data_IF_494024379671
#
_entry.id   IF_494024379671
#
_cell.length_a   1.000
_cell.length_b   1.000
_cell.length_c   1.000
_cell.angle_alpha   90.00
_cell.angle_beta   90.00
_cell.angle_gamma   90.00
#
_symmetry.space_group_name_H-M   'P 1'
#
loop_
_entity.id
_entity.type
_entity.pdbx_description
1 polymer ?
#
# COMPACT_ATOMS: atom_id res chain seq x y z
N UNK A 1 12.74 12.88 -24.66
CA UNK A 1 12.01 11.80 -25.88
C UNK A 1 10.47 11.99 -26.18
N UNK A 2 10.07 12.50 -27.17
CA UNK A 2 8.72 13.00 -27.57
C UNK A 2 8.08 11.73 -26.37
N UNK A 3 6.72 12.00 -25.47
CA UNK A 3 5.63 11.03 -25.23
C UNK A 3 4.73 10.64 -26.22
N UNK A 4 4.65 9.15 -26.78
CA UNK A 4 3.81 8.71 -27.66
C UNK A 4 2.41 9.51 -27.85
N UNK A 5 1.89 9.97 -28.51
CA UNK A 5 0.33 10.24 -28.99
C UNK A 5 -0.53 9.52 -27.99
N UNK A 6 -1.75 9.82 -27.46
CA UNK A 6 -2.19 9.35 -26.87
C UNK A 6 -3.13 8.28 -27.34
N UNK A 7 -3.48 6.99 -27.07
CA UNK A 7 -3.96 5.93 -27.75
C UNK A 7 -5.13 6.49 -28.32
N UNK A 8 -6.39 7.03 -27.77
CA UNK A 8 -7.33 7.51 -28.39
C UNK A 8 -6.94 8.60 -29.22
N UNK A 9 -5.88 8.98 -30.05
CA UNK A 9 -5.86 9.63 -31.22
C UNK A 9 -5.26 8.79 -32.50
N UNK A 10 -4.66 7.51 -31.65
CA UNK A 10 -4.23 6.77 -32.74
C UNK A 10 -5.48 5.92 -33.24
N UNK A 11 -6.20 5.49 -32.38
CA UNK A 11 -7.70 4.82 -32.79
C UNK A 11 -8.22 5.37 -33.89
N UNK A 12 -8.78 6.75 -33.11
CA UNK A 12 -9.49 7.60 -33.72
C UNK A 12 -9.16 7.62 -35.29
N UNK A 13 -7.99 7.88 -35.52
CA UNK A 13 -7.32 8.18 -36.69
C UNK A 13 -7.80 7.03 -37.54
N UNK A 14 -7.31 5.23 -37.24
CA UNK A 14 -7.34 4.36 -37.68
C UNK A 14 -8.92 3.75 -37.78
N UNK A 15 -9.97 4.55 -37.06
CA UNK A 15 -11.04 4.30 -37.48
C UNK A 15 -11.88 5.54 -38.15
N UNK A 16 -11.48 6.22 -38.54
CA UNK A 16 -12.05 7.85 -39.21
C UNK A 16 -13.36 8.05 -38.72
N UNK A 17 -13.14 8.31 -37.10
CA UNK A 17 -13.94 9.51 -36.27
C UNK A 17 -12.92 10.07 -35.16
N UNK A 18 -14.05 11.03 -34.52
CA UNK A 18 -13.62 11.82 -33.56
C UNK A 18 -12.69 11.06 -32.61
N UNK A 19 -11.90 11.41 -32.17
CA UNK A 19 -11.04 11.12 -30.54
C UNK A 19 -12.26 10.83 -29.41
N UNK A 20 -13.07 11.59 -29.27
CA UNK A 20 -14.47 11.95 -28.14
C UNK A 20 -15.31 10.60 -28.87
N UNK A 21 -15.08 10.12 -29.83
CA UNK A 21 -16.21 9.19 -30.07
C UNK A 21 -16.47 7.65 -29.02
N UNK A 22 -17.56 7.18 -29.43
CA UNK A 22 -18.02 6.13 -28.85
C UNK A 22 -17.11 5.01 -29.31
N UNK A 23 -17.36 4.73 -30.48
CA UNK A 23 -16.65 3.78 -31.28
C UNK A 23 -15.30 4.04 -31.09
N UNK A 24 -14.44 5.16 -30.42
CA UNK A 24 -13.17 4.80 -29.86
C UNK A 24 -13.05 4.09 -28.88
N UNK A 25 -13.85 4.49 -27.25
CA UNK A 25 -14.23 3.56 -26.42
C UNK A 25 -14.54 2.00 -26.99
N UNK A 26 -15.69 1.55 -27.46
CA UNK A 26 -16.06 0.30 -28.17
C UNK A 26 -14.61 -0.16 -28.37
N UNK A 27 -13.89 -0.07 -29.34
CA UNK A 27 -12.27 -0.55 -29.75
C UNK A 27 -11.97 -0.55 -28.69
N UNK A 28 -11.52 0.54 -28.08
CA UNK A 28 -10.03 0.05 -26.51
C UNK A 28 -11.02 -1.26 -26.14
N UNK A 29 -12.60 -1.36 -25.42
CA UNK A 29 -12.93 -2.40 -24.62
C UNK A 29 -12.70 -3.92 -25.57
N UNK A 30 -12.85 -3.61 -26.60
CA UNK A 30 -12.68 -5.19 -27.50
C UNK A 30 -11.31 -5.77 -27.47
N UNK A 31 -10.40 -4.80 -27.44
CA UNK A 31 -9.28 -5.29 -27.88
C UNK A 31 -8.61 -4.92 -26.47
N UNK A 32 -8.77 -4.98 -25.31
CA UNK A 32 -8.56 -4.71 -23.78
C UNK A 32 -8.49 -6.44 -23.86
N UNK A 33 -6.91 -6.68 -23.37
CA UNK A 33 -6.61 -8.44 -22.78
C UNK A 33 -7.12 -8.22 -21.56
N UNK A 34 -7.31 -7.23 -20.64
CA UNK A 34 -7.57 -7.57 -19.58
C UNK A 34 -8.93 -7.37 -18.85
N UNK A 35 -9.61 -7.27 -20.19
CA UNK A 35 -11.83 -7.52 -20.14
C UNK A 35 -12.59 -8.47 -19.24
N UNK A 36 -12.01 -9.44 -19.36
CA UNK A 36 -12.10 -10.84 -18.52
C UNK A 36 -12.46 -10.70 -17.21
N UNK A 37 -11.41 -10.04 -16.48
CA UNK A 37 -11.40 -9.63 -15.69
C UNK A 37 -12.86 -9.07 -14.71
N UNK A 38 -13.05 -8.01 -15.61
CA UNK A 38 -14.28 -7.44 -15.26
C UNK A 38 -15.29 -8.65 -14.27
N UNK A 39 -15.56 -9.60 -15.29
CA UNK A 39 -16.39 -10.54 -14.90
C UNK A 39 -16.32 -11.35 -13.67
N UNK A 40 -15.25 -11.18 -12.91
CA UNK A 40 -14.36 -11.73 -11.25
C UNK A 40 -15.25 -10.70 -10.02
N UNK A 41 -16.11 -9.62 -10.77
CA UNK A 41 -16.09 -8.72 -9.68
C UNK A 41 -17.70 -8.92 -9.42
N UNK A 42 -18.65 -8.36 -8.32
CA UNK A 42 -19.58 -7.90 -8.14
C UNK A 42 -19.51 -6.27 -8.34
N UNK A 43 -20.51 -6.34 -9.43
CA UNK A 43 -20.85 -4.60 -9.65
C UNK A 43 -21.73 -4.13 -9.34
N UNK A 44 -22.33 -2.70 -8.24
CA UNK A 44 -23.16 -2.54 -8.38
C UNK A 44 -24.34 -2.59 -9.58
N UNK A 45 -25.45 -2.39 -9.23
CA UNK A 45 -26.63 -1.59 -10.58
C UNK A 45 -26.81 -0.62 -10.08
N UNK A 46 -27.02 0.37 -10.92
CA UNK A 46 -27.59 1.83 -10.51
C UNK A 46 -28.81 1.77 -9.53
N UNK A 47 -29.89 0.77 -9.84
CA UNK A 47 -30.91 1.04 -8.68
C UNK A 47 -30.31 0.66 -7.43
N UNK A 48 -29.65 -0.02 -7.10
CA UNK A 48 -29.10 -0.72 -5.79
C UNK A 48 -28.36 0.83 -4.86
N UNK A 49 -28.27 1.85 -5.71
CA UNK A 49 -27.57 2.67 -5.21
C UNK A 49 -28.36 4.21 -4.43
N UNK A 50 -27.78 4.59 -3.27
CA UNK A 50 -28.51 5.37 -2.70
C UNK A 50 -27.28 6.94 -3.27
N UNK A 51 -27.64 7.90 -4.15
CA UNK A 51 -29.01 8.74 -4.28
C UNK A 51 -29.35 8.40 -5.79
N UNK A 52 -29.54 7.44 -6.39
CA UNK A 52 -30.35 7.09 -7.61
C UNK A 52 -31.46 7.49 -8.64
N UNK A 53 -31.44 8.77 -8.84
CA UNK A 53 -32.29 8.80 -9.71
C UNK A 53 -32.88 8.52 -11.01
N UNK A 54 -33.96 7.10 -10.40
CA UNK A 54 -34.32 6.44 -11.78
C UNK A 54 -35.25 7.27 -12.83
N UNK A 55 -35.76 8.31 -12.47
CA UNK A 55 -36.08 8.89 -13.66
C UNK A 55 -35.22 9.41 -14.78
N UNK A 56 -33.57 9.44 -14.28
CA UNK A 56 -32.69 10.27 -15.21
C UNK A 56 -31.76 9.02 -16.18
N UNK A 57 -32.17 7.42 -15.34
CA UNK A 57 -31.42 6.30 -15.43
C UNK A 57 -31.90 5.29 -15.86
N UNK A 58 -31.23 4.50 -16.28
CA UNK A 58 -31.91 2.96 -16.22
C UNK A 58 -31.40 1.81 -15.25
N UNK A 59 -32.19 2.12 -13.84
CA UNK A 59 -31.82 1.48 -13.24
C UNK A 59 -31.47 0.02 -13.07
N UNK A 60 -31.11 -0.73 -14.43
CA UNK A 60 -30.96 -2.44 -14.94
C UNK A 60 -29.35 -1.92 -14.71
N UNK A 61 -28.74 -1.33 -15.21
CA UNK A 61 -27.17 -1.13 -15.67
C UNK A 61 -26.40 -1.52 -14.22
N UNK A 62 -25.51 -1.45 -14.82
CA UNK A 62 -24.18 -1.55 -13.77
C UNK A 62 -23.94 -0.07 -13.36
N UNK A 63 -23.39 0.25 -12.64
CA UNK A 63 -22.72 1.53 -12.23
C UNK A 63 -21.22 1.86 -12.83
N UNK A 64 -21.44 3.59 -13.24
CA UNK A 64 -19.81 3.92 -13.39
C UNK A 64 -19.09 4.17 -12.32
N UNK A 65 -18.28 2.85 -11.55
CA UNK A 65 -18.19 2.63 -10.13
C UNK A 65 -16.40 3.55 -10.11
N UNK A 66 -16.43 4.91 -10.26
CA UNK A 66 -15.06 5.60 -10.39
C UNK A 66 -14.53 5.97 -9.00
N UNK A 67 -14.78 5.22 -7.70
CA UNK A 67 -14.35 4.92 -6.44
C UNK A 67 -13.56 3.95 -6.09
N UNK A 68 -13.13 2.50 -6.79
CA UNK A 68 -11.75 1.95 -6.11
C UNK A 68 -11.03 2.53 -5.97
N UNK A 69 -10.78 3.34 -5.81
CA UNK A 69 -9.77 3.87 -4.73
C UNK A 69 -9.63 4.20 -3.71
N UNK A 70 -10.83 4.10 -2.93
CA UNK A 70 -11.30 4.36 -1.76
C UNK A 70 -11.89 2.86 -0.81
N UNK A 71 -12.75 2.44 -1.68
CA UNK A 71 -13.38 0.56 -1.37
C UNK A 71 -13.31 0.15 -2.77
N UNK A 72 -12.59 -0.77 -2.98
CA UNK A 72 -12.33 -1.61 -4.17
C UNK A 72 -14.06 -2.82 -4.05
N UNK A 73 -14.40 -3.52 -5.61
CA UNK A 73 -15.05 -3.61 -5.82
C UNK A 73 -15.20 -5.12 -4.80
N UNK A 74 -16.46 -6.23 -4.69
CA UNK A 74 -15.90 -7.30 -4.08
C UNK A 74 -15.70 -7.86 -5.07
N UNK A 75 -15.03 -9.06 -5.17
CA UNK A 75 -14.46 -10.23 -5.68
C UNK A 75 -15.47 -11.20 -5.96
N UNK A 76 -16.41 -12.06 -6.14
CA UNK A 76 -17.02 -13.33 -6.78
C UNK A 76 -16.52 -13.95 -5.49
N UNK A 77 -15.59 -14.49 -5.99
CA UNK A 77 -14.69 -15.43 -4.69
C UNK A 77 -14.45 -14.99 -3.22
N UNK A 78 -15.00 -13.70 -3.00
CA UNK A 78 -14.90 -13.74 -1.41
C UNK A 78 -15.44 -14.20 -0.66
N UNK A 79 -17.17 -14.30 -1.16
CA UNK A 79 -18.04 -15.70 -0.14
C UNK A 79 -17.55 -16.97 -0.11
N UNK A 80 -16.93 -17.29 -0.97
CA UNK A 80 -16.63 -19.15 -1.15
C UNK A 80 -15.48 -19.18 -0.11
N UNK A 81 -14.30 -18.20 -0.10
CA UNK A 81 -12.99 -18.54 0.77
C UNK A 81 -13.35 -18.81 2.14
N UNK A 82 -14.54 -17.33 2.72
CA UNK A 82 -15.00 -17.21 3.76
C UNK A 82 -15.98 -18.26 4.25
N UNK A 83 -16.96 -19.05 3.42
CA UNK A 83 -17.74 -20.28 3.57
C UNK A 83 -16.77 -21.75 3.98
N UNK A 84 -15.33 -22.06 3.15
CA UNK A 84 -14.19 -22.61 3.50
C UNK A 84 -13.84 -22.49 4.86
N UNK A 85 -13.55 -21.34 4.98
CA UNK A 85 -13.25 -21.38 6.27
C UNK A 85 -14.04 -21.71 7.73
N UNK A 86 -15.30 -21.25 7.75
CA UNK A 86 -16.38 -21.43 8.52
C UNK A 86 -16.95 -22.78 8.41
N UNK A 87 -16.79 -23.25 7.51
CA UNK A 87 -16.76 -24.79 7.46
C UNK A 87 -16.02 -25.40 7.93
N UNK A 88 -14.09 -25.23 7.64
CA UNK A 88 -13.67 -25.64 8.45
C UNK A 88 -13.61 -25.52 9.97
N UNK A 89 -13.87 -24.67 10.46
CA UNK A 89 -14.14 -23.42 11.99
C UNK A 89 -15.27 -25.26 12.50
N UNK A 90 -16.38 -25.31 12.08
CA UNK A 90 -17.63 -26.12 12.08
C UNK A 90 -16.85 -27.47 12.27
N UNK A 91 -16.36 -28.07 11.27
CA UNK A 91 -16.08 -29.59 11.48
C UNK A 91 -14.58 -29.90 11.88
N UNK A 92 -13.86 -29.13 12.16
CA UNK A 92 -12.51 -29.05 13.14
C UNK A 92 -12.24 -28.96 14.09
N UNK A 93 -12.52 -27.89 14.67
CA UNK A 93 -12.48 -26.90 15.62
C UNK A 93 -10.76 -26.84 16.03
N UNK A 94 -10.49 -26.70 16.87
CA UNK A 94 -8.96 -26.50 17.11
C UNK A 94 -7.99 -27.17 15.97
N UNK A 95 -8.05 -27.91 15.56
CA UNK A 95 -7.56 -28.66 14.20
C UNK A 95 -7.19 -27.73 13.10
N UNK A 96 -8.26 -26.84 13.26
CA UNK A 96 -8.01 -26.07 11.93
C UNK A 96 -6.70 -25.14 12.10
N UNK A 97 -6.29 -25.03 13.40
CA UNK A 97 -4.69 -24.17 13.67
C UNK A 97 -3.39 -24.80 12.74
N UNK A 98 -3.74 -25.97 12.57
CA UNK A 98 -2.74 -26.54 11.45
C UNK A 98 -2.89 -27.76 10.75
N UNK A 99 -4.29 -27.74 10.20
CA UNK A 99 -4.51 -28.36 9.18
C UNK A 99 -5.78 -27.65 8.52
N UNK A 100 -6.03 -28.16 6.76
CA UNK A 100 -6.50 -27.84 5.88
C UNK A 100 -5.63 -26.99 4.57
N UNK A 101 -6.31 -26.81 3.88
CA UNK A 101 -5.39 -25.79 2.81
C UNK A 101 -5.34 -24.48 3.36
N UNK A 102 -5.64 -24.10 4.26
CA UNK A 102 -5.13 -22.51 5.05
C UNK A 102 -5.31 -22.59 6.75
N UNK A 103 -3.90 -23.55 7.27
CA UNK A 103 -3.61 -23.44 8.67
C UNK A 103 -3.86 -21.92 9.52
N UNK A 104 -4.82 -22.15 10.14
CA UNK A 104 -4.74 -20.29 10.87
C UNK A 104 -2.87 -20.12 11.73
N UNK A 105 -2.27 -21.12 12.22
CA UNK A 105 -1.36 -20.84 12.71
C UNK A 105 -0.46 -20.23 11.98
N UNK A 106 -0.48 -20.00 10.71
CA UNK A 106 0.50 -19.85 9.30
C UNK A 106 -0.34 -18.97 8.38
N UNK A 107 -1.43 -19.01 8.33
CA UNK A 107 -2.43 -18.16 7.18
C UNK A 107 -1.77 -17.45 6.30
N UNK A 108 -0.71 -16.19 6.82
CA UNK A 108 -0.24 -15.45 6.13
C UNK A 108 1.05 -16.28 5.12
N UNK A 109 1.76 -16.86 5.64
CA UNK A 109 2.57 -17.76 4.90
C UNK A 109 2.09 -18.55 3.22
N UNK A 110 0.75 -18.42 3.42
CA UNK A 110 0.12 -18.36 1.87
C UNK A 110 -0.36 -17.69 1.21
N UNK A 111 -0.54 -16.26 1.44
CA UNK A 111 -0.64 -14.80 1.06
C UNK A 111 0.38 -13.54 0.70
N UNK A 112 1.77 -13.76 1.58
CA UNK A 112 2.43 -13.03 1.54
C UNK A 112 3.64 -13.08 0.23
N UNK A 113 3.55 -14.48 -0.44
CA UNK A 113 3.99 -14.34 -1.86
C UNK A 113 3.81 -13.41 -2.83
N UNK A 114 2.24 -13.46 -2.84
CA UNK A 114 0.98 -12.85 -3.79
C UNK A 114 1.43 -11.57 -3.60
N UNK A 115 1.15 -10.92 -2.29
CA UNK A 115 1.73 -9.99 -1.82
C UNK A 115 3.21 -8.80 -2.02
N UNK A 116 4.20 -9.72 -2.25
CA UNK A 116 5.48 -9.87 -2.37
C UNK A 116 5.56 -9.28 -3.65
N UNK A 117 4.89 -10.00 -4.62
CA UNK A 117 4.70 -9.82 -6.01
C UNK A 117 4.20 -8.65 -6.78
N UNK A 118 3.19 -7.99 -5.89
CA UNK A 118 2.27 -6.83 -5.98
C UNK A 118 3.36 -5.64 -5.66
N UNK A 119 3.72 -5.66 -4.58
CA UNK A 119 5.05 -4.49 -4.00
C UNK A 119 6.51 -4.39 -4.29
N UNK A 120 6.83 -5.38 -4.88
CA UNK A 120 8.04 -5.60 -5.54
C UNK A 120 9.02 -5.86 -4.46
N UNK A 121 9.13 -6.81 -3.56
CA UNK A 121 9.44 -7.41 -2.61
C UNK A 121 9.59 -8.70 -2.61
N UNK A 122 10.72 -9.21 -1.76
CA UNK A 122 10.86 -10.57 -1.24
C UNK A 122 9.70 -10.85 0.29
N UNK A 123 9.65 -12.27 -0.33
CA UNK A 123 8.38 -12.57 0.35
C UNK A 123 8.98 -12.18 2.29
N UNK A 124 9.85 -12.64 2.39
CA UNK A 124 10.47 -12.68 3.76
C UNK A 124 10.36 -11.22 4.08
N UNK A 125 10.23 -9.68 3.22
CA UNK A 125 10.66 -9.13 3.48
C UNK A 125 8.68 -8.12 4.11
N UNK A 126 7.49 -8.85 3.76
CA UNK A 126 6.19 -8.84 4.20
C UNK A 126 5.94 -9.63 4.73
N UNK A 127 4.65 -8.60 5.65
CA UNK A 127 3.94 -8.88 6.42
C UNK A 127 2.73 -8.96 6.49
N UNK A 128 1.40 -9.36 6.51
CA UNK A 128 -0.26 -9.06 6.03
C UNK A 128 -0.61 -8.95 7.60
N UNK A 129 -0.64 -7.92 8.44
CA UNK A 129 -1.24 -7.69 9.95
C UNK A 129 -1.91 -6.58 10.20
N UNK A 130 -2.47 -6.41 10.90
CA UNK A 130 -3.07 -5.01 11.50
C UNK A 130 -4.23 -4.46 10.57
N UNK A 131 -4.07 -3.03 11.19
CA UNK A 131 -4.74 -1.93 9.94
C UNK A 131 -3.43 -1.05 9.34
N UNK A 132 -3.79 -0.26 8.39
CA UNK A 132 -2.62 0.61 7.93
C UNK A 132 -1.84 1.00 9.02
N UNK A 133 -2.41 2.40 9.83
CA UNK A 133 -2.19 3.37 10.27
C UNK A 133 -1.81 2.66 11.88
N UNK A 134 -2.09 1.18 12.22
CA UNK A 134 -1.28 0.03 13.51
C UNK A 134 0.44 0.08 12.85
N UNK A 135 0.45 -0.83 11.53
CA UNK A 135 1.56 -1.17 11.04
C UNK A 135 2.46 0.47 11.15
N UNK A 136 2.04 1.41 10.43
CA UNK A 136 2.84 2.79 10.22
C UNK A 136 3.38 2.98 11.80
N UNK A 137 2.99 2.94 13.14
CA UNK A 137 3.61 3.31 14.18
C UNK A 137 3.93 2.13 14.50
N UNK A 138 3.69 0.69 14.05
CA UNK A 138 4.79 -0.57 14.63
C UNK A 138 6.24 0.25 14.14
N UNK A 139 6.09 0.23 12.82
CA UNK A 139 7.51 0.75 11.93
C UNK A 139 7.92 1.87 12.79
N UNK A 140 7.19 2.90 12.59
CA UNK A 140 7.73 4.71 13.50
C UNK A 140 8.38 3.73 14.73
N UNK A 141 7.83 3.11 15.48
CA UNK A 141 8.32 3.01 17.00
C UNK A 141 9.63 2.29 16.60
N UNK A 142 10.45 1.88 15.84
CA UNK A 142 11.46 0.83 15.29
C UNK A 142 12.28 1.68 14.07
N UNK A 143 12.06 2.54 13.71
CA UNK A 143 12.53 3.21 12.59
C UNK A 143 12.91 4.69 13.49
N UNK A 144 12.46 5.29 13.82
CA UNK A 144 12.02 6.90 14.67
C UNK A 144 12.59 6.92 15.84
N UNK A 145 14.40 6.48 15.94
CA UNK A 145 14.89 7.06 16.92
C UNK A 145 15.73 8.45 16.88
N UNK A 146 15.24 8.89 17.66
CA UNK A 146 15.12 10.89 17.20
C UNK A 146 16.24 11.00 18.06
N UNK A 147 17.64 12.05 17.64
CA UNK A 147 18.24 12.33 18.69
C UNK A 147 18.38 14.06 18.33
N UNK A 148 19.25 14.83 19.62
CA UNK A 148 18.84 15.68 19.63
C UNK A 148 19.40 16.78 18.34
N UNK A 149 20.62 16.04 17.59
CA UNK A 149 20.88 16.69 16.35
C UNK A 149 19.54 16.36 15.16
N UNK A 150 19.39 14.88 15.30
CA UNK A 150 18.31 14.47 14.09
C UNK A 150 17.23 13.79 14.56
N UNK A 151 16.03 14.11 14.76
CA UNK A 151 15.00 14.64 15.32
C UNK A 151 13.79 14.88 13.65
N UNK A 152 13.95 15.33 13.08
CA UNK A 152 12.85 15.40 12.15
C UNK A 152 12.38 14.31 11.69
N UNK A 153 10.70 14.33 11.33
CA UNK A 153 10.52 13.69 10.20
C UNK A 153 10.07 14.24 9.34
N UNK A 154 10.28 13.77 7.85
CA UNK A 154 9.92 15.18 6.60
C UNK A 154 8.77 14.17 5.78
N UNK A 155 7.88 15.14 5.61
CA UNK A 155 6.23 14.58 4.89
C UNK A 155 5.63 15.44 4.16
N UNK A 156 4.92 15.30 2.64
CA UNK A 156 4.27 16.05 2.18
C UNK A 156 3.46 16.80 3.24
N UNK A 157 3.31 18.26 3.16
CA UNK A 157 2.22 18.95 3.60
C UNK A 157 0.51 18.29 2.92
N UNK A 158 -0.22 18.45 4.44
CA UNK A 158 -1.39 17.62 3.46
C UNK A 158 -1.61 15.96 2.91
N UNK A 159 -0.48 15.50 3.98
CA UNK A 159 -0.75 14.17 3.90
C UNK A 159 -2.01 13.68 4.52
N UNK A 160 -2.26 12.30 4.39
CA UNK A 160 -3.39 11.71 4.55
C UNK A 160 -3.66 11.96 6.32
N UNK A 161 -5.19 12.24 6.64
CA UNK A 161 -5.02 12.99 8.17
C UNK A 161 -4.41 11.67 9.13
N UNK A 162 -4.55 10.20 8.74
CA UNK A 162 -4.22 9.45 9.53
C UNK A 162 -2.77 9.78 9.88
N UNK A 163 -2.36 9.51 8.85
CA UNK A 163 -0.67 9.71 8.37
C UNK A 163 0.26 10.92 9.72
N UNK A 164 -0.73 11.75 9.45
CA UNK A 164 -0.13 13.15 9.88
C UNK A 164 -0.20 13.07 11.23
N UNK A 165 -0.98 12.33 12.04
CA UNK A 165 -1.78 11.98 13.50
C UNK A 165 -0.54 10.82 14.09
N UNK A 166 -0.12 9.90 13.11
CA UNK A 166 0.73 8.93 13.44
C UNK A 166 2.14 9.92 13.38
N UNK A 167 2.62 10.57 12.53
CA UNK A 167 3.71 10.98 12.45
C UNK A 167 3.48 12.43 13.85
N UNK A 168 2.32 13.12 13.73
CA UNK A 168 2.75 13.81 14.91
C UNK A 168 2.82 13.29 16.27
N UNK A 169 2.24 12.08 16.70
CA UNK A 169 1.81 11.41 17.84
C UNK A 169 3.17 10.78 18.21
N UNK A 170 4.06 10.03 16.99
CA UNK A 170 5.29 9.22 17.47
C UNK A 170 6.80 10.55 17.95
N UNK A 171 6.73 11.78 17.17
CA UNK A 171 7.06 12.63 17.99
C UNK A 171 6.74 13.20 19.09
N UNK A 172 5.34 13.38 19.59
CA UNK A 172 5.53 13.56 20.63
C UNK A 172 5.63 12.55 21.82
N UNK A 173 5.59 11.16 21.58
CA UNK A 173 5.98 9.96 22.37
C UNK A 173 7.44 9.80 22.37
N UNK A 174 8.55 10.58 21.50
CA UNK A 174 9.45 10.64 21.90
C UNK A 174 10.37 11.88 22.25
N UNK A 175 9.14 12.61 22.97
CA UNK A 175 9.65 13.82 24.04
C UNK A 175 9.84 15.25 22.58
N UNK A 176 9.42 15.42 21.77
CA UNK A 176 9.90 16.38 20.71
C UNK A 176 8.91 17.05 20.24
N UNK A 177 8.81 17.94 20.36
CA UNK A 177 8.20 19.33 19.88
C UNK A 177 7.70 19.16 18.06
N UNK A 178 6.26 18.54 17.81
CA UNK A 178 5.98 18.77 16.50
C UNK A 178 5.92 19.82 15.37
N UNK A 179 5.92 20.83 16.00
CA UNK A 179 6.20 22.14 15.35
C UNK A 179 7.54 22.20 14.82
N UNK A 180 8.76 21.78 15.47
CA UNK A 180 9.94 21.52 15.39
C UNK A 180 10.44 20.84 14.67
N UNK A 181 9.95 19.76 14.72
CA UNK A 181 10.10 18.17 14.43
C UNK A 181 9.39 17.61 13.18
N UNK A 182 8.49 18.50 12.75
CA UNK A 182 7.48 17.62 11.82
C UNK A 182 7.63 18.60 10.64
N UNK A 183 8.65 18.28 9.88
CA UNK A 183 8.85 18.81 8.57
C UNK A 183 8.06 18.66 7.46
N UNK A 184 7.25 19.45 7.15
CA UNK A 184 5.80 19.77 6.28
C UNK A 184 6.70 20.57 4.68
N UNK A 185 6.49 19.43 3.48
CA UNK A 185 7.09 20.21 2.56
C UNK A 185 5.59 20.10 1.50
N UNK A 186 5.14 21.76 1.59
CA UNK A 186 4.62 22.14 0.51
C UNK A 186 4.43 22.50 -1.08
N UNK A 187 4.18 22.53 -1.92
CA UNK A 187 3.82 23.24 -3.30
C UNK A 187 4.35 24.70 -3.55
N UNK A 188 4.84 24.31 -4.20
CA UNK A 188 5.34 25.76 -5.11
C UNK A 188 3.82 26.92 -5.50
N UNK A 189 3.77 28.48 -5.19
CA UNK A 189 2.83 28.87 -4.81
C UNK A 189 2.18 28.52 -6.37
N UNK A 190 1.06 28.94 -6.43
CA UNK A 190 0.11 28.39 -7.77
C UNK A 190 0.52 26.56 -8.33
N UNK A 191 0.88 25.58 -7.47
CA UNK A 191 0.71 24.14 -7.65
C UNK A 191 0.38 23.87 -6.69
N UNK A 192 -0.37 22.52 -7.08
CA UNK A 192 -0.94 21.60 -6.08
C UNK A 192 -0.20 20.11 -5.84
N UNK A 193 0.63 19.82 -6.85
CA UNK A 193 1.57 18.94 -6.32
C UNK A 193 3.21 19.87 -6.57
N UNK A 194 3.79 18.76 -5.45
CA UNK A 194 5.50 18.86 -5.11
C UNK A 194 6.18 18.27 -7.13
N UNK A 195 7.06 19.08 -7.23
CA UNK A 195 8.07 18.53 -7.56
C UNK A 195 8.99 17.80 -7.58
N UNK A 196 9.26 16.74 -8.01
CA UNK A 196 10.70 15.82 -7.68
C UNK A 196 12.02 17.00 -7.20
N UNK A 197 12.06 17.44 -7.77
CA UNK A 197 13.46 18.46 -7.51
C UNK A 197 13.29 18.87 -6.49
N UNK A 198 11.88 19.64 -5.69
CA UNK A 198 12.01 20.66 -4.57
C UNK A 198 12.18 19.53 -3.84
N UNK A 199 11.59 18.27 -3.58
CA UNK A 199 11.83 17.27 -2.52
C UNK A 199 13.14 16.63 -2.11
N UNK A 200 14.22 16.53 -3.18
CA UNK A 200 15.56 16.18 -3.37
C UNK A 200 16.27 17.55 -2.64
N UNK A 201 15.75 18.65 -2.99
CA UNK A 201 16.84 19.94 -2.44
C UNK A 201 16.00 19.90 -1.14
N UNK A 202 15.25 19.79 -0.55
CA UNK A 202 14.80 19.83 1.10
C UNK A 202 15.53 18.70 1.76
N UNK A 203 15.87 17.40 1.08
CA UNK A 203 16.81 16.86 1.58
C UNK A 203 18.19 16.56 1.76
N UNK A 204 18.79 17.39 0.68
CA UNK A 204 19.85 17.74 0.47
C UNK A 204 20.75 18.79 1.42
N UNK A 205 19.26 19.45 1.64
CA UNK A 205 19.62 20.39 2.43
C UNK A 205 20.02 20.56 4.18
N UNK A 206 18.73 19.50 4.27
CA UNK A 206 17.91 19.77 5.62
C UNK A 206 18.44 18.03 6.47
N UNK A 207 19.32 16.97 5.40
CA UNK A 207 19.05 15.78 5.70
C UNK A 207 19.56 14.90 6.56
N UNK A 208 20.78 16.62 7.24
CA UNK A 208 21.37 15.62 8.59
C UNK A 208 20.36 16.05 10.13
N UNK A 209 19.35 16.60 9.40
CA UNK A 209 18.47 16.68 11.25
C UNK A 209 17.25 15.77 10.68
N UNK A 210 16.85 15.02 9.55
CA UNK A 210 16.03 14.05 9.43
C UNK A 210 16.36 12.58 9.49
N UNK A 211 15.30 12.08 10.46
CA UNK A 211 15.68 11.04 11.28
C UNK A 211 14.99 10.21 10.08
N UNK A 212 13.61 10.61 9.87
CA UNK A 212 12.81 9.82 8.62
C UNK A 212 12.39 10.50 7.61
N UNK A 213 12.28 9.99 6.56
CA UNK A 213 11.43 10.61 5.50
C UNK A 213 10.56 9.76 5.20
N UNK A 214 9.06 10.01 5.13
CA UNK A 214 8.04 9.49 5.22
C UNK A 214 7.04 10.52 4.23
N UNK A 215 6.92 9.33 3.10
CA UNK A 215 6.33 9.74 1.85
C UNK A 215 4.61 9.10 1.61
N UNK A 216 3.82 9.40 1.36
CA UNK A 216 2.50 8.53 0.71
C UNK A 216 3.31 8.18 -1.07
N UNK A 217 3.02 6.78 -1.32
CA UNK A 217 3.68 6.23 -2.74
C UNK A 217 2.56 7.24 -3.54
N UNK A 218 1.27 7.35 -3.70
CA UNK A 218 0.58 8.14 -3.92
C UNK A 218 -0.33 9.24 -3.65
N UNK A 219 -0.21 10.25 -3.56
CA UNK A 219 -0.98 11.25 -3.02
C UNK A 219 -2.06 11.27 -2.84
N UNK A 220 -3.48 11.26 -2.30
CA UNK A 220 -4.60 10.36 -2.38
C UNK A 220 -5.74 11.59 -2.48
N UNK A 221 -5.27 12.64 -2.52
CA UNK A 221 -6.07 13.76 -2.82
C UNK A 221 -5.79 14.39 -4.65
N UNK A 222 -4.02 14.64 -4.80
CA UNK A 222 -3.69 14.66 -6.17
C UNK A 222 -3.54 14.02 -7.01
N UNK A 223 -3.40 12.58 -6.48
CA UNK A 223 -2.98 11.50 -7.44
C UNK A 223 -2.30 11.39 -8.11
N UNK A 224 -0.99 12.52 -7.61
CA UNK A 224 0.67 12.43 -7.67
C UNK A 224 1.12 11.04 -6.94
N UNK A 225 2.09 10.54 -7.93
CA UNK A 225 2.74 9.22 -7.93
C UNK A 225 4.04 9.98 -7.39
N UNK A 226 4.74 9.47 -6.50
CA UNK A 226 6.09 10.07 -5.84
C UNK A 226 7.11 9.53 -6.63
N UNK A 227 7.92 9.84 -6.94
CA UNK A 227 9.73 9.12 -7.25
C UNK A 227 10.29 8.09 -6.23
N UNK A 228 9.42 7.30 -5.69
CA UNK A 228 10.19 6.65 -4.49
C UNK A 228 11.22 6.56 -4.55
N UNK A 229 12.08 5.63 -5.48
CA UNK A 229 13.51 5.28 -5.83
C UNK A 229 14.06 6.79 -5.47
N UNK A 230 14.14 7.91 -6.15
CA UNK A 230 14.62 9.03 -6.03
C UNK A 230 15.00 9.75 -4.75
N UNK A 231 13.76 9.31 -4.11
CA UNK A 231 13.30 10.06 -2.72
C UNK A 231 14.42 8.97 -1.36
N UNK A 232 13.90 7.50 -1.82
CA UNK A 232 15.00 6.86 -0.98
C UNK A 232 16.33 7.11 -1.15
N UNK A 233 16.68 6.97 -2.37
CA UNK A 233 18.43 6.96 -2.64
C UNK A 233 18.77 8.58 -1.98
N UNK A 234 17.80 9.60 -2.11
CA UNK A 234 18.45 10.82 -1.59
C UNK A 234 18.30 10.85 -0.01
N UNK A 235 17.27 10.42 0.84
CA UNK A 235 17.47 10.52 1.95
C UNK A 235 18.55 9.33 2.69
N UNK A 236 18.48 8.28 2.39
CA UNK A 236 19.87 7.62 2.59
C UNK A 236 21.21 8.13 2.20
N UNK A 237 21.24 8.83 1.53
CA UNK A 237 22.52 9.27 1.36
C UNK A 237 22.86 10.49 2.50
N UNK A 238 21.78 10.95 3.34
CA UNK A 238 22.11 11.98 3.87
C UNK A 238 21.81 11.01 5.74
N UNK A 239 21.53 9.25 5.71
CA UNK A 239 21.53 8.79 6.76
C UNK A 239 19.85 9.11 7.54
N UNK A 240 19.22 9.28 6.35
CA UNK A 240 17.98 9.02 6.60
C UNK A 240 17.60 7.72 6.78
N UNK A 241 16.46 7.06 7.00
CA UNK A 241 15.77 6.03 6.55
C UNK A 241 14.49 6.68 5.96
N UNK A 242 14.29 6.22 4.96
CA UNK A 242 12.88 6.40 4.30
C UNK A 242 12.01 5.49 4.27
N UNK A 243 10.54 5.92 4.25
CA UNK A 243 9.27 4.94 4.27
C UNK A 243 8.11 5.45 3.55
N UNK A 244 7.38 4.61 3.07
CA UNK A 244 6.40 5.26 2.52
C UNK A 244 4.70 4.43 2.62
N UNK A 245 3.88 5.16 2.60
CA UNK A 245 2.57 5.10 2.82
C UNK A 245 2.01 4.56 1.70
N UNK A 246 1.82 3.16 1.18
CA UNK A 246 1.28 2.86 0.12
C UNK A 246 -0.29 2.46 -0.44
N UNK A 247 -0.89 3.20 0.70
CA UNK A 247 -2.52 2.74 0.19
C UNK A 247 -2.77 3.36 -1.04
N UNK A 248 -2.24 4.39 -1.54
CA UNK A 248 -3.03 4.19 -3.29
C UNK A 248 -1.91 3.76 -4.05
N UNK A 249 -0.85 3.42 -3.53
CA UNK A 249 -0.06 2.80 -4.87
C UNK A 249 0.04 0.90 -4.69
N UNK A 250 -0.20 0.61 -4.12
CA UNK A 250 -0.40 -1.11 -3.91
C UNK A 250 -1.25 -1.73 -4.58
N UNK A 251 -1.62 -2.33 -5.79
CA UNK A 251 -2.26 -2.93 -6.37
C UNK A 251 -2.83 -1.37 -7.64
N UNK A 252 -2.32 -0.72 -7.63
CA UNK A 252 -2.26 0.48 -8.78
C UNK A 252 -0.91 0.93 -9.59
N UNK A 253 -0.11 1.35 -9.04
CA UNK A 253 1.02 1.69 -9.97
C UNK A 253 1.87 0.68 -8.94
N UNK A 254 3.07 0.41 -10.19
CA UNK A 254 4.41 -0.73 -10.17
C UNK A 254 5.07 -0.36 -9.40
N UNK A 255 5.48 -1.15 -8.15
CA UNK A 255 6.17 -0.85 -7.19
C UNK A 255 7.33 -1.91 -7.07
N UNK A 256 8.69 -1.42 -7.05
CA UNK A 256 9.68 -2.27 -6.39
C UNK A 256 10.53 -1.90 -5.45
N UNK A 257 9.82 -1.83 -4.19
CA UNK A 257 10.46 -1.73 -2.94
C UNK A 257 11.30 -2.31 -2.56
N UNK A 258 11.86 -3.41 -2.73
CA UNK A 258 12.98 -3.92 -2.80
C UNK A 258 14.22 -3.43 -3.58
N UNK A 259 14.48 -3.15 -4.60
CA UNK A 259 14.84 -3.13 -5.64
C UNK A 259 15.72 -1.21 -5.23
N UNK A 260 14.18 -1.03 -4.94
CA UNK A 260 14.54 0.25 -4.61
C UNK A 260 14.72 0.94 -3.29
N UNK A 261 15.49 0.07 -2.74
CA UNK A 261 16.45 0.19 -1.69
C UNK A 261 15.57 0.98 -0.43
N UNK A 262 13.92 0.66 -0.08
CA UNK A 262 13.28 1.35 0.66
C UNK A 262 13.40 0.98 1.95
N UNK A 263 13.49 1.70 3.20
CA UNK A 263 13.78 1.12 3.77
C UNK A 263 12.24 0.07 4.92
N UNK A 264 11.08 0.96 4.48
CA UNK A 264 9.87 0.04 5.36
C UNK A 264 8.72 1.03 3.83
N UNK A 265 7.52 0.24 4.45
CA UNK A 265 6.40 0.34 3.64
C UNK A 265 5.01 0.29 4.42
N UNK A 266 4.11 0.50 4.35
CA UNK A 266 2.83 0.18 4.45
C UNK A 266 1.36 0.31 3.74
N UNK A 267 0.63 -0.34 3.98
CA UNK A 267 -0.61 0.01 2.83
C UNK A 267 -2.01 -1.02 3.25
N UNK A 268 -2.50 -0.52 2.96
CA UNK A 268 -4.59 -0.94 3.51
C UNK A 268 -4.42 -2.09 2.01
N UNK A 269 -5.50 -2.85 2.28
CA UNK A 269 -5.71 -3.62 1.40
C UNK A 269 -7.63 -3.39 0.39
N UNK A 270 -8.01 -2.85 1.18
CA UNK A 270 -9.42 -2.46 0.46
C UNK A 270 -9.74 -1.66 -0.74
N UNK A 271 -8.27 -0.86 -0.64
CA UNK A 271 -8.97 0.26 -2.26
C UNK A 271 -8.31 -0.79 -3.25
N UNK A 272 -7.67 -0.67 -4.08
CA UNK A 272 -7.20 -0.96 -5.08
C UNK A 272 -6.66 -2.66 -5.29
N UNK A 273 -6.57 -3.07 -3.77
CA UNK A 273 -6.40 -4.75 -3.61
C UNK A 273 -7.96 -5.31 -3.38
N UNK A 274 -9.03 -4.54 -3.02
CA UNK A 274 -10.15 -5.16 -3.18
C UNK A 274 -10.61 -6.41 -1.71
N UNK A 275 -9.96 -5.86 -0.58
CA UNK A 275 -10.07 -7.03 0.23
C UNK A 275 -11.50 -6.68 1.51
N UNK A 276 -12.20 -5.83 0.99
CA UNK A 276 -13.66 -5.19 1.41
C UNK A 276 -13.16 -4.34 2.74
N UNK A 277 -13.98 -3.53 3.34
CA UNK A 277 -13.53 -2.48 4.68
C UNK A 277 -13.02 -3.29 5.44
N UNK A 278 -11.51 -1.89 5.93
CA UNK A 278 -11.15 -2.08 6.82
C UNK A 278 -10.19 -3.73 6.86
N UNK A 279 -9.95 -4.41 5.53
CA UNK A 279 -9.59 -5.65 5.54
C UNK A 279 -7.81 -5.64 6.15
N UNK A 280 -7.28 -6.74 6.62
CA UNK A 280 -5.90 -6.63 6.49
C UNK A 280 -4.56 -6.15 5.91
N UNK A 281 -4.30 -4.98 6.72
CA UNK A 281 -3.21 -4.44 6.08
C UNK A 281 -2.08 -5.13 5.60
N UNK A 282 -1.07 -4.46 4.83
CA UNK A 282 0.08 -5.05 5.00
C UNK A 282 1.68 -4.16 5.04
N UNK A 283 2.61 -4.33 5.82
CA UNK A 283 3.98 -3.96 5.93
C UNK A 283 5.05 -4.64 5.24
N UNK A 284 6.02 -3.90 5.31
CA UNK A 284 7.42 -4.40 4.31
C UNK A 284 8.22 -3.47 5.08
N UNK A 285 9.57 -4.52 6.00
CA UNK A 285 10.22 -3.92 6.09
C UNK A 285 11.85 -4.67 5.30
N UNK A 286 12.60 -3.80 4.50
CA UNK A 286 13.79 -4.53 3.84
C UNK A 286 14.71 -5.58 4.39
N UNK A 287 15.02 -6.88 4.01
CA UNK A 287 16.10 -7.90 4.56
C UNK A 287 17.44 -6.54 4.81
N UNK A 288 17.93 -5.52 5.11
CA UNK A 288 18.98 -5.21 4.69
C UNK A 288 18.94 -4.73 6.34
N UNK A 289 17.59 -4.45 7.15
CA UNK A 289 17.53 -4.19 8.73
C UNK A 289 17.29 -5.28 9.56
N UNK A 290 17.36 -6.73 8.63
CA UNK A 290 16.69 -8.00 9.47
C UNK A 290 17.62 -7.85 11.00
N UNK A 291 18.82 -7.58 10.76
CA UNK A 291 19.39 -7.63 11.98
C UNK A 291 20.01 -6.28 12.83
N UNK A 292 20.04 -5.34 12.12
CA UNK A 292 19.75 -3.55 12.87
C UNK A 292 18.20 -3.51 13.42
N UNK A 293 17.73 -3.42 13.02
CA UNK A 293 15.94 -2.95 13.59
C UNK A 293 15.57 -4.49 13.92
N UNK A 294 14.86 -3.82 15.14
CA UNK A 294 14.39 -4.72 15.97
C UNK A 294 12.81 -4.13 15.84
N UNK A 295 11.80 -5.54 16.45
CA UNK A 295 10.89 -4.52 16.60
C UNK A 295 10.62 -4.03 18.10
N UNK A 296 9.70 -2.58 18.61
CA UNK A 296 10.37 -1.90 19.21
C UNK A 296 10.38 -2.80 21.01
N UNK A 297 11.15 -2.48 22.03
CA UNK A 297 11.60 -4.07 22.61
C UNK A 297 10.20 -4.04 24.02
N UNK A 298 8.73 -3.19 23.82
CA UNK A 298 7.90 -3.03 24.32
C UNK A 298 6.60 -4.00 24.13
N UNK A 299 6.97 -4.10 22.95
CA UNK A 299 5.66 -4.37 21.54
C UNK A 299 6.55 -6.31 20.98
N UNK A 300 6.19 -6.97 21.54
CA UNK A 300 6.70 -8.45 21.04
C UNK A 300 5.64 -9.48 21.41
N UNK A 301 5.25 -9.91 20.56
CA UNK A 301 4.05 -11.17 20.64
C UNK A 301 4.32 -12.25 20.15
N UNK A 302 3.81 -13.63 20.78
CA UNK A 302 3.65 -14.77 20.23
C UNK A 302 3.79 -15.66 19.17
N UNK A 303 3.15 -14.92 18.26
CA UNK A 303 3.60 -15.55 16.73
C UNK A 303 4.76 -15.27 16.20
N UNK A 304 5.38 -14.40 16.57
CA UNK A 304 7.07 -13.69 16.33
C UNK A 304 7.83 -14.90 17.17
N UNK A 305 7.78 -15.41 18.14
CA UNK A 305 8.35 -16.58 18.56
C UNK A 305 8.03 -17.92 18.39
N UNK A 306 6.97 -18.43 17.48
CA UNK A 306 6.82 -19.50 16.85
C UNK A 306 7.23 -20.08 15.73
N UNK A 307 7.26 -18.67 15.07
CA UNK A 307 7.83 -19.44 13.55
C UNK A 307 9.33 -19.29 13.76
N UNK A 308 10.19 -18.06 14.98
CA UNK A 308 11.43 -18.86 14.97
C UNK A 308 11.93 -20.52 15.75
N UNK A 309 10.71 -20.47 16.57
CA UNK A 309 11.31 -21.84 17.41
C UNK A 309 10.32 -23.19 16.11
N UNK A 310 9.67 -22.91 15.27
CA UNK A 310 9.91 -24.01 14.06
C UNK A 310 10.91 -24.17 12.92
N UNK A 311 11.34 -22.74 12.85
CA UNK A 311 12.39 -22.59 11.71
C UNK A 311 13.89 -23.68 12.37
N UNK A 312 14.18 -23.22 14.11
CA UNK A 312 15.38 -24.11 14.35
C UNK A 312 14.51 -25.26 14.59
N UNK A 313 13.14 -25.89 14.90
CA UNK A 313 12.97 -27.35 14.81
C UNK A 313 13.18 -28.46 13.32
N UNK A 314 12.72 -27.28 12.59
CA UNK A 314 13.05 -28.09 11.04
C UNK A 314 14.78 -28.22 10.76
N UNK A 315 15.61 -27.20 11.03
CA UNK A 315 17.09 -27.58 11.59
C UNK A 315 17.75 -28.57 12.59
N UNK A 316 16.95 -29.22 13.44
CA UNK A 316 16.87 -30.08 14.08
C UNK A 316 16.22 -31.60 13.56
N UNK A 317 15.84 -32.08 12.82
CA UNK A 317 14.93 -32.83 12.18
C UNK A 317 16.52 -33.58 11.77
N UNK A 318 17.00 -35.19 12.43
CA UNK A 318 18.36 -35.85 12.18
C UNK A 318 17.62 -36.18 10.46
N UNK A 319 18.47 -36.43 9.76
CA UNK A 319 18.69 -37.77 8.64
C UNK A 319 17.97 -38.83 9.42
N UNK A 320 17.55 -39.11 9.14
CA UNK A 320 16.70 -40.97 9.43
C UNK A 320 15.93 -41.59 8.18
#
# INVERSE_FOLDING_TARGET
MRQPSPPSLRVSSSLGCSPTSAEVASYLDKHDKLRHLRENFLVPTIADLPPSDLSLVDGSKDCIYLVGNSLGLQPKMARKYLEEELDKWSKMGVHGHTLGSRPWGWAENNIEELMANVVGAKTEEVALMNGLTVNLHLLLLSFYKPTAARHKILLEDKAFPSDHYAVESQIRLRGFDPQQSMLLLSPRPGEETLRTEDILEVIEREGHSIAVVMFSGVQYYTGQLFNMAAITEAGQRKGCYVGFDCAHAAGNAELKLHDWGVDFACWCSYKYLNSGAGGLAGAFVHEKHKDSVRPAKKLRGGVVHYKQRRQNRERYLPLS
#
